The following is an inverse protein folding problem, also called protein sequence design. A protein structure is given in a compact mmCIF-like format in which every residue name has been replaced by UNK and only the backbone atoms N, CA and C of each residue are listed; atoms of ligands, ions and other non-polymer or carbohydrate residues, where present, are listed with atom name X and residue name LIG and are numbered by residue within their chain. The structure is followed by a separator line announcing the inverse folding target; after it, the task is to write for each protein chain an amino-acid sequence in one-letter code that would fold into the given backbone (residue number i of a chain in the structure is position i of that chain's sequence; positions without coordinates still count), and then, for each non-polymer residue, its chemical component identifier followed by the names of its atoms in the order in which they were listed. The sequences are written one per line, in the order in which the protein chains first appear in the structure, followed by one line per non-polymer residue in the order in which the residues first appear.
data_IF_368399077406
#
_entry.id   IF_368399077406
#
_cell.length_a   1.000
_cell.length_b   1.000
_cell.length_c   1.000
_cell.angle_alpha   90.00
_cell.angle_beta   90.00
_cell.angle_gamma   90.00
#
_symmetry.space_group_name_H-M   'P 1'
#
loop_
_entity.id
_entity.type
_entity.pdbx_description
1 polymer ?
#
# COMPACT_ATOMS: atom_id res chain seq x y z
N UNK A 1 -10.89 -13.43 -25.73
CA UNK A 1 -9.15 -13.70 -24.84
C UNK A 1 -9.61 -14.67 -23.58
N UNK A 2 -8.43 -15.13 -23.08
CA UNK A 2 -8.17 -16.14 -22.31
C UNK A 2 -8.46 -15.12 -20.91
N UNK A 3 -9.16 -15.06 -20.30
CA UNK A 3 -9.32 -15.08 -18.62
C UNK A 3 -8.64 -15.45 -17.65
N UNK A 4 -7.22 -14.95 -17.15
CA UNK A 4 -6.18 -15.93 -16.46
C UNK A 4 -7.39 -15.23 -14.87
N UNK A 5 -7.09 -16.62 -14.26
CA UNK A 5 -8.10 -16.44 -12.91
C UNK A 5 -6.85 -17.13 -11.42
N UNK A 6 -6.92 -15.87 -10.47
CA UNK A 6 -6.27 -16.48 -9.02
C UNK A 6 -7.24 -16.97 -8.39
N UNK A 7 -6.45 -17.89 -7.46
CA UNK A 7 -7.46 -18.41 -6.46
C UNK A 7 -7.36 -18.36 -5.31
N UNK A 8 -8.02 -17.11 -4.56
CA UNK A 8 -7.29 -17.00 -3.36
C UNK A 8 -7.92 -17.72 -2.04
N UNK A 9 -8.77 -18.27 -2.08
CA UNK A 9 -9.10 -19.06 -0.67
C UNK A 9 -7.87 -19.95 -0.44
N UNK A 10 -7.05 -20.75 -2.01
CA UNK A 10 -6.11 -21.65 -1.91
C UNK A 10 -4.58 -20.92 -0.85
N UNK A 11 -4.34 -19.43 -1.25
CA UNK A 11 -3.33 -18.50 -0.98
C UNK A 11 -3.40 -18.77 0.47
N UNK A 12 -4.99 -17.36 1.15
CA UNK A 12 -5.28 -17.69 2.52
C UNK A 12 -5.24 -19.17 2.91
N UNK A 13 -5.72 -20.79 2.53
CA UNK A 13 -5.40 -21.73 3.13
C UNK A 13 -4.16 -21.92 3.21
N UNK A 14 -3.09 -21.63 2.16
CA UNK A 14 -1.73 -21.90 2.56
C UNK A 14 -0.85 -21.24 3.00
N UNK A 15 -1.28 -19.75 3.57
CA UNK A 15 -0.63 -18.53 4.40
C UNK A 15 -0.57 -19.35 5.80
N UNK A 16 0.63 -19.30 6.11
CA UNK A 16 1.42 -19.56 7.58
C UNK A 16 1.15 -18.30 8.18
N UNK A 17 1.12 -17.19 7.97
CA UNK A 17 0.92 -15.97 8.66
C UNK A 17 -0.39 -15.63 9.93
N UNK A 18 0.27 -15.09 10.61
CA UNK A 18 -1.06 -15.03 11.82
C UNK A 18 -1.82 -14.19 11.76
N UNK A 19 -2.01 -13.47 10.39
CA UNK A 19 -2.37 -11.86 10.10
C UNK A 19 -3.90 -12.08 9.89
N UNK A 20 -4.35 -13.26 9.77
CA UNK A 20 -6.18 -13.43 9.53
C UNK A 20 -6.06 -14.18 11.03
N UNK A 21 -5.29 -14.69 11.88
CA UNK A 21 -5.83 -15.38 13.47
C UNK A 21 -7.20 -14.24 14.12
N UNK A 22 -7.60 -13.06 14.03
CA UNK A 22 -8.44 -12.33 14.67
C UNK A 22 -9.67 -12.61 14.09
N UNK A 23 -10.75 -12.81 15.02
CA UNK A 23 -12.00 -13.18 14.21
C UNK A 23 -12.27 -11.70 13.60
N UNK A 24 -12.07 -10.63 14.42
CA UNK A 24 -11.96 -9.09 14.11
C UNK A 24 -11.49 -8.50 12.57
N UNK A 25 -10.18 -9.36 12.53
CA UNK A 25 -9.29 -8.67 11.23
C UNK A 25 -10.00 -9.35 9.68
N UNK A 26 -10.26 -10.90 10.18
CA UNK A 26 -11.50 -11.55 8.76
C UNK A 26 -12.51 -10.97 8.57
N UNK A 27 -13.72 -10.55 9.94
CA UNK A 27 -14.73 -9.48 9.68
C UNK A 27 -14.54 -8.51 8.36
N UNK A 28 -13.49 -7.61 9.22
CA UNK A 28 -12.86 -6.37 8.27
C UNK A 28 -12.33 -6.50 6.53
N UNK A 29 -11.86 -7.41 6.59
CA UNK A 29 -11.30 -7.65 5.26
C UNK A 29 -12.29 -8.75 4.11
N UNK A 30 -12.95 -9.56 5.14
CA UNK A 30 -14.36 -10.04 4.40
C UNK A 30 -15.40 -9.06 3.82
N UNK A 31 -15.44 -7.61 5.11
CA UNK A 31 -16.10 -6.69 4.48
C UNK A 31 -15.85 -6.08 3.20
N UNK A 32 -14.56 -5.70 2.90
CA UNK A 32 -14.05 -5.22 2.61
C UNK A 32 -13.93 -5.68 0.57
N UNK A 33 -13.64 -7.34 0.45
CA UNK A 33 -13.51 -8.27 -0.01
C UNK A 33 -15.39 -7.96 -1.13
N UNK A 34 -16.30 -8.32 -0.33
CA UNK A 34 -17.54 -8.17 -0.73
C UNK A 34 -17.68 -6.77 -1.09
N UNK A 35 -17.61 -5.30 -0.34
CA UNK A 35 -17.87 -4.05 -1.01
C UNK A 35 -16.96 -4.32 -2.22
N UNK A 36 -15.96 -4.73 -2.84
CA UNK A 36 -15.16 -4.65 -3.96
C UNK A 36 -15.82 -5.25 -5.22
N UNK A 37 -16.00 -6.53 -4.41
CA UNK A 37 -17.03 -7.63 -5.83
C UNK A 37 -18.56 -6.94 -5.54
N UNK A 38 -19.00 -6.58 -4.42
CA UNK A 38 -20.71 -5.83 -5.25
C UNK A 38 -20.32 -4.80 -6.06
N UNK A 39 -19.70 -3.80 -5.59
CA UNK A 39 -19.73 -2.53 -6.20
C UNK A 39 -18.83 -3.00 -7.80
N UNK A 40 -18.45 -3.87 -8.21
CA UNK A 40 -18.26 -4.21 -9.42
C UNK A 40 -16.49 -3.40 -9.54
N UNK A 41 -15.49 -2.87 -8.73
CA UNK A 41 -14.97 -2.23 -8.41
C UNK A 41 -13.59 -2.69 -9.43
N UNK A 42 -13.12 -2.14 -10.13
CA UNK A 42 -11.55 -2.16 -10.55
C UNK A 42 -10.59 -2.00 -9.67
N UNK A 43 -10.19 -3.12 -9.21
CA UNK A 43 -8.87 -3.49 -8.01
C UNK A 43 -7.59 -2.52 -8.96
N UNK A 44 -7.33 -3.11 -10.10
CA UNK A 44 -6.44 -2.55 -11.54
C UNK A 44 -7.20 -2.18 -12.11
N UNK A 45 -7.34 -0.81 -12.91
CA UNK A 45 -7.82 0.07 -14.15
C UNK A 45 -7.07 -0.73 -15.43
N UNK A 46 -8.07 -1.36 -16.06
CA UNK A 46 -7.42 -1.97 -18.12
C UNK A 46 -6.70 -0.95 -18.15
N UNK A 47 -5.30 -1.61 -19.10
CA UNK A 47 -4.62 -0.83 -19.66
C UNK A 47 -4.53 -1.54 -21.04
N UNK A 48 -4.38 -0.61 -21.64
CA UNK A 48 -3.91 -0.72 -23.45
C UNK A 48 -2.67 -0.62 -23.45
N UNK A 49 -1.97 -1.55 -24.02
CA UNK A 49 -0.43 -1.69 -25.03
C UNK A 49 -0.50 -1.31 -25.93
N UNK A 50 0.30 0.46 -26.51
CA UNK A 50 0.22 0.58 -27.91
C UNK A 50 1.31 0.10 -28.47
N UNK A 51 2.37 -0.90 -28.23
CA UNK A 51 3.18 -1.65 -29.14
C UNK A 51 2.57 -2.83 -29.33
N UNK A 52 1.69 -4.01 -28.59
CA UNK A 52 1.36 -4.83 -28.68
C UNK A 52 -0.41 -4.88 -29.22
N UNK A 53 -0.91 -3.60 -29.32
CA UNK A 53 -2.42 -3.58 -29.76
C UNK A 53 -3.20 -4.75 -28.93
N UNK A 54 -3.44 -4.92 -27.68
CA UNK A 54 -3.67 -5.33 -26.91
C UNK A 54 -4.10 -4.66 -25.35
N UNK A 55 -5.48 -4.89 -25.33
CA UNK A 55 -6.17 -4.27 -24.08
C UNK A 55 -5.85 -5.24 -22.88
N UNK A 56 -5.25 -4.93 -22.03
CA UNK A 56 -5.35 -6.21 -20.45
C UNK A 56 -7.02 -5.12 -19.94
N UNK A 57 -8.07 -6.20 -19.52
CA UNK A 57 -8.86 -5.73 -19.39
C UNK A 57 -8.80 -5.61 -17.85
N UNK A 58 -9.61 -4.83 -16.85
CA UNK A 58 -9.46 -4.69 -15.38
C UNK A 58 -9.21 -5.49 -14.52
N UNK A 59 -8.81 -5.96 -13.57
CA UNK A 59 -9.11 -6.83 -12.37
C UNK A 59 -10.10 -6.78 -11.56
N UNK A 60 -11.45 -7.97 -11.17
CA UNK A 60 -12.05 -7.59 -10.83
C UNK A 60 -12.16 -8.70 -9.56
N UNK A 61 -12.43 -8.75 -8.52
CA UNK A 61 -13.27 -9.76 -6.99
C UNK A 61 -14.53 -10.22 -7.71
N UNK A 62 -13.93 -11.79 -7.51
CA UNK A 62 -15.51 -12.87 -8.11
C UNK A 62 -15.81 -13.20 -6.48
N UNK A 63 -16.35 -13.39 -6.19
CA UNK A 63 -16.74 -14.47 -4.71
C UNK A 63 -17.54 -16.04 -5.13
N UNK A 64 -17.29 -16.61 -5.74
CA UNK A 64 -18.09 -18.14 -6.46
C UNK A 64 -18.62 -18.92 -5.54
N UNK A 65 -18.18 -19.04 -4.36
CA UNK A 65 -19.05 -19.95 -3.52
C UNK A 65 -18.82 -19.20 -2.43
N UNK A 66 -19.60 -19.03 -1.66
CA UNK A 66 -19.66 -18.25 -0.44
C UNK A 66 -19.69 -19.59 0.69
N UNK A 67 -19.95 -20.85 1.02
CA UNK A 67 -20.14 -21.81 1.93
C UNK A 67 -18.77 -22.31 1.96
N UNK A 68 -18.54 -23.10 3.25
CA UNK A 68 -17.74 -23.93 3.79
C UNK A 68 -18.39 -25.14 3.17
N UNK A 69 -17.98 -26.03 2.69
CA UNK A 69 -18.68 -27.35 1.92
C UNK A 69 -18.14 -28.64 2.87
N UNK A 70 -18.72 -29.66 3.99
CA UNK A 70 -18.58 -30.59 4.34
C UNK A 70 -19.50 -31.97 4.19
N UNK A 71 -18.17 -32.62 3.90
CA UNK A 71 -18.77 -33.60 3.17
C UNK A 71 -18.37 -35.29 4.50
N UNK A 72 -19.25 -35.50 5.15
CA UNK A 72 -18.81 -36.47 5.93
C UNK A 72 -19.47 -38.09 5.51
N UNK A 73 -18.27 -39.19 5.87
CA UNK A 73 -19.02 -40.52 5.87
C UNK A 73 -18.87 -41.10 6.67
N UNK A 74 -20.12 -41.86 7.54
CA UNK A 74 -19.66 -42.34 8.77
C UNK A 74 -20.59 -43.61 8.70
N UNK A 75 -20.46 -44.63 9.96
CA UNK A 75 -21.22 -45.35 10.25
C UNK A 75 -21.84 -45.44 11.64
N UNK A 76 -22.43 -46.44 11.70
CA UNK A 76 -23.05 -46.06 12.97
C UNK A 76 -22.34 -45.88 14.42
N UNK A 77 -21.26 -46.69 14.46
CA UNK A 77 -20.31 -46.53 15.32
C UNK A 77 -18.98 -45.36 15.32
N UNK A 78 -18.92 -44.73 14.49
CA UNK A 78 -17.77 -43.36 13.98
C UNK A 78 -18.00 -42.65 15.05
N UNK A 79 -16.19 -42.47 15.36
CA UNK A 79 -15.90 -41.63 16.38
C UNK A 79 -15.34 -40.53 15.55
N UNK A 80 -15.47 -39.19 15.60
CA UNK A 80 -14.88 -37.91 14.65
C UNK A 80 -14.20 -37.05 15.71
N UNK A 81 -13.24 -36.51 15.25
CA UNK A 81 -12.99 -35.70 16.25
C UNK A 81 -12.62 -34.25 15.56
N UNK A 82 -13.55 -33.06 15.91
CA UNK A 82 -13.37 -31.53 15.29
C UNK A 82 -12.13 -30.34 16.34
N UNK A 83 -11.40 -30.52 15.20
CA UNK A 83 -10.24 -29.53 15.90
C UNK A 83 -10.81 -28.13 15.45
N UNK A 84 -11.06 -27.09 16.02
CA UNK A 84 -11.11 -25.38 15.85
C UNK A 84 -11.08 -24.76 16.79
N UNK A 85 -9.87 -23.24 16.67
CA UNK A 85 -9.81 -22.36 17.16
C UNK A 85 -8.69 -23.33 18.12
N UNK A 86 -8.34 -24.68 18.42
CA UNK A 86 -6.69 -24.94 19.19
C UNK A 86 -7.68 -25.75 20.08
N UNK A 87 -8.77 -25.68 20.14
CA UNK A 87 -9.69 -26.82 20.85
C UNK A 87 -10.22 -28.17 19.91
N UNK A 88 -10.18 -29.07 20.94
CA UNK A 88 -10.78 -30.67 20.63
C UNK A 88 -12.29 -31.04 20.80
N UNK A 89 -13.06 -31.30 20.37
CA UNK A 89 -14.44 -31.64 20.01
C UNK A 89 -14.38 -32.83 19.44
N UNK A 90 -15.06 -33.98 20.33
CA UNK A 90 -15.14 -35.37 19.82
C UNK A 90 -16.73 -35.61 19.79
N UNK A 91 -17.15 -35.97 19.30
CA UNK A 91 -18.15 -36.60 18.28
C UNK A 91 -18.17 -38.16 19.08
N UNK A 92 -18.61 -38.77 19.63
CA UNK A 92 -18.74 -40.32 20.32
C UNK A 92 -20.37 -40.85 20.30
N UNK A 93 -20.20 -41.76 19.65
CA UNK A 93 -22.28 -42.34 19.56
C UNK A 93 -22.48 -42.66 20.92
N UNK A 94 -23.50 -42.44 21.28
CA UNK A 94 -24.01 -42.40 22.37
C UNK A 94 -24.61 -44.18 22.39
N UNK A 95 -25.05 -45.12 21.51
CA UNK A 95 -25.53 -46.11 21.84
C UNK A 95 -24.85 -47.22 20.33
N UNK A 96 -24.09 -48.18 20.46
CA UNK A 96 -23.95 -48.87 19.36
C UNK A 96 -24.48 -49.29 18.28
N UNK A 97 -25.07 -49.87 18.46
CA UNK A 97 -26.53 -50.73 18.02
C UNK A 97 -27.66 -49.66 17.32
N UNK A 98 -27.76 -48.43 17.06
CA UNK A 98 -27.88 -47.74 16.88
C UNK A 98 -28.62 -47.85 15.09
N UNK A 99 -29.67 -47.58 13.89
CA UNK A 99 -29.43 -47.28 12.88
C UNK A 99 -28.48 -46.16 12.42
N UNK A 100 -28.39 -46.46 11.56
CA UNK A 100 -27.08 -45.55 10.83
C UNK A 100 -27.96 -44.38 10.18
N UNK A 101 -29.32 -44.54 10.36
CA UNK A 101 -30.19 -42.89 9.79
C UNK A 101 -30.00 -42.12 11.23
N UNK A 102 -30.65 -42.57 12.34
CA UNK A 102 -30.34 -42.09 13.79
C UNK A 102 -29.47 -41.38 13.77
N UNK A 103 -28.07 -42.66 13.76
CA UNK A 103 -26.67 -42.18 13.91
C UNK A 103 -25.95 -40.77 13.44
N UNK A 104 -26.49 -40.46 12.06
CA UNK A 104 -26.32 -39.57 10.99
C UNK A 104 -27.36 -38.31 11.55
N UNK A 105 -28.48 -38.42 12.10
CA UNK A 105 -29.62 -36.93 12.93
C UNK A 105 -28.75 -36.96 14.16
N UNK A 106 -28.11 -38.04 14.56
CA UNK A 106 -27.88 -37.25 16.66
C UNK A 106 -25.85 -36.67 15.93
N UNK A 107 -25.11 -37.60 15.28
CA UNK A 107 -24.41 -36.20 14.68
C UNK A 107 -24.66 -34.91 14.34
N UNK A 108 -25.46 -34.85 13.18
CA UNK A 108 -25.77 -33.15 12.77
C UNK A 108 -26.52 -32.63 13.66
N UNK A 109 -27.13 -33.08 14.49
CA UNK A 109 -27.72 -32.11 15.97
C UNK A 109 -26.66 -31.89 16.60
N UNK A 110 -25.53 -32.49 17.22
CA UNK A 110 -24.38 -32.62 17.65
C UNK A 110 -23.56 -31.11 17.06
N UNK A 111 -23.26 -31.80 15.87
CA UNK A 111 -22.28 -30.56 14.87
C UNK A 111 -23.15 -29.02 14.94
N UNK A 112 -24.60 -29.25 14.49
CA UNK A 112 -25.34 -27.75 14.52
C UNK A 112 -25.15 -27.39 15.72
N UNK A 113 -25.70 -27.97 16.96
CA UNK A 113 -25.64 -27.84 18.56
C UNK A 113 -23.98 -27.04 19.20
N UNK A 114 -23.32 -27.76 18.84
CA UNK A 114 -21.45 -27.08 18.90
C UNK A 114 -21.20 -25.63 18.00
N UNK A 115 -21.69 -25.93 16.72
CA UNK A 115 -21.45 -24.24 15.83
C UNK A 115 -22.18 -23.63 16.23
N UNK A 116 -23.59 -23.62 16.49
CA UNK A 116 -24.44 -22.59 17.35
C UNK A 116 -23.96 -21.67 18.57
N UNK A 117 -23.44 -22.59 19.15
CA UNK A 117 -22.57 -22.24 20.02
C UNK A 117 -21.44 -20.60 20.41
N UNK A 118 -21.60 -19.94 21.43
CA UNK A 118 -20.32 -19.11 20.83
C UNK A 118 -19.20 -19.67 21.59
N UNK A 119 -18.17 -19.68 21.19
CA UNK A 119 -17.50 -18.39 20.40
C UNK A 119 -17.87 -19.03 18.72
N UNK A 120 -18.17 -19.84 18.29
CA UNK A 120 -18.60 -20.11 16.81
C UNK A 120 -19.70 -19.45 16.19
N UNK A 121 -20.73 -19.38 17.01
CA UNK A 121 -21.57 -18.35 15.63
C UNK A 121 -21.44 -18.62 14.28
N UNK A 122 -22.14 -20.34 14.18
CA UNK A 122 -22.07 -20.78 12.48
C UNK A 122 -23.30 -20.95 12.66
N UNK A 123 -23.88 -21.25 11.44
CA UNK A 123 -25.10 -21.99 10.89
C UNK A 123 -24.53 -23.16 9.75
N UNK A 124 -25.25 -24.59 10.18
CA UNK A 124 -24.71 -25.56 9.42
C UNK A 124 -26.19 -25.57 9.00
N UNK A 125 -26.67 -26.04 7.31
CA UNK A 125 -27.34 -26.86 7.00
C UNK A 125 -27.12 -27.77 6.27
N UNK A 126 -27.95 -28.88 6.63
CA UNK A 126 -27.33 -30.15 5.97
C UNK A 126 -28.30 -29.74 4.40
N UNK A 127 -27.02 -29.86 3.60
CA UNK A 127 -27.89 -30.26 1.74
C UNK A 127 -28.30 -31.73 1.46
N UNK A 128 -27.41 -32.59 1.80
CA UNK A 128 -28.16 -34.11 1.67
C UNK A 128 -27.39 -34.97 2.59
N UNK A 129 -28.63 -35.98 2.78
CA UNK A 129 -27.91 -37.23 3.44
C UNK A 129 -28.46 -38.28 2.69
N UNK A 130 -27.42 -39.44 2.63
CA UNK A 130 -28.05 -40.49 1.43
C UNK A 130 -27.38 -41.54 2.59
N UNK A 131 -28.40 -42.69 3.10
CA UNK A 131 -28.01 -43.40 3.42
C UNK A 131 -28.03 -44.64 2.31
N UNK A 132 -26.73 -45.68 2.66
CA UNK A 132 -26.60 -47.02 1.90
C UNK A 132 -26.70 -47.91 2.87
N UNK A 133 -27.66 -48.97 2.33
CA UNK A 133 -28.56 -49.90 4.20
C UNK A 133 -27.60 -51.24 3.48
N UNK A 134 -27.37 -51.64 2.70
CA UNK A 134 -26.27 -52.47 2.43
C UNK A 134 -24.80 -52.70 2.77
N UNK A 135 -24.25 -51.25 3.09
CA UNK A 135 -22.48 -51.02 3.45
C UNK A 135 -23.39 -50.49 4.55
N UNK A 136 -24.61 -50.09 5.48
CA UNK A 136 -24.71 -49.41 6.51
C UNK A 136 -23.66 -48.40 6.84
N UNK A 137 -23.73 -47.29 5.31
CA UNK A 137 -23.46 -46.08 5.64
C UNK A 137 -24.19 -44.60 5.07
N UNK A 138 -23.83 -43.88 5.94
CA UNK A 138 -24.45 -41.99 6.09
C UNK A 138 -23.19 -41.18 5.25
N UNK A 139 -23.51 -41.08 3.94
CA UNK A 139 -22.99 -39.94 3.35
C UNK A 139 -23.68 -38.63 3.95
N UNK A 140 -23.11 -37.51 4.42
CA UNK A 140 -24.23 -36.22 4.72
C UNK A 140 -22.71 -35.23 3.96
N UNK A 141 -23.62 -34.38 3.62
CA UNK A 141 -23.38 -33.44 2.53
C UNK A 141 -23.85 -31.90 3.36
N UNK A 142 -22.82 -31.19 3.98
CA UNK A 142 -23.22 -29.93 4.89
C UNK A 142 -22.72 -28.43 4.45
N UNK A 143 -23.46 -27.65 4.51
CA UNK A 143 -22.91 -26.27 4.22
C UNK A 143 -22.99 -25.27 5.28
N UNK A 144 -21.84 -25.09 5.43
CA UNK A 144 -21.06 -24.51 6.71
C UNK A 144 -21.61 -22.92 6.39
N UNK A 145 -22.13 -21.92 7.41
CA UNK A 145 -21.87 -20.63 7.10
C UNK A 145 -21.68 -19.58 8.39
N UNK A 146 -21.31 -18.53 8.55
CA UNK A 146 -21.46 -17.63 9.40
C UNK A 146 -23.10 -17.19 9.83
N UNK A 147 -23.18 -17.40 11.08
CA UNK A 147 -25.21 -16.66 11.23
C UNK A 147 -24.94 -15.41 10.91
N UNK A 148 -26.41 -14.96 10.48
CA UNK A 148 -26.82 -13.71 9.85
C UNK A 148 -26.66 -12.75 11.68
N UNK A 149 -25.74 -11.58 11.07
CA UNK A 149 -25.82 -10.39 12.54
C UNK A 149 -27.29 -10.18 12.30
N UNK A 150 -27.64 -9.51 13.08
CA UNK A 150 -29.16 -8.68 13.78
C UNK A 150 -29.77 -7.69 12.29
N UNK A 151 -28.34 -7.06 11.37
CA UNK A 151 -28.84 -6.10 10.28
C UNK A 151 -29.44 -7.02 9.38
N UNK A 152 -29.03 -8.39 8.83
CA UNK A 152 -30.30 -8.94 7.96
C UNK A 152 -29.44 -8.57 6.46
N UNK A 153 -28.59 -8.08 5.84
CA UNK A 153 -28.21 -7.79 4.52
C UNK A 153 -27.38 -8.71 4.02
N UNK A 154 -26.49 -9.42 4.92
CA UNK A 154 -25.18 -10.57 3.76
C UNK A 154 -24.54 -11.21 5.29
N UNK A 155 -24.27 -12.35 4.28
CA UNK A 155 -23.85 -13.71 5.20
C UNK A 155 -22.62 -13.66 5.53
N UNK A 156 -22.31 -13.93 6.44
CA UNK A 156 -20.23 -13.43 6.43
C UNK A 156 -19.91 -14.68 5.80
N UNK A 157 -18.51 -14.72 5.15
CA UNK A 157 -17.19 -16.24 4.97
C UNK A 157 -17.00 -16.41 6.16
N UNK A 158 -16.70 -17.78 6.31
CA UNK A 158 -15.87 -18.44 7.55
C UNK A 158 -14.49 -17.90 7.37
N UNK A 159 -13.71 -17.92 8.68
CA UNK A 159 -12.44 -17.91 8.62
C UNK A 159 -11.66 -18.70 8.38
N UNK A 160 -10.45 -18.69 7.84
CA UNK A 160 -9.79 -19.45 6.88
C UNK A 160 -9.32 -20.66 8.06
N UNK A 161 -8.61 -19.73 9.39
CA UNK A 161 -8.39 -20.48 10.31
C UNK A 161 -9.03 -21.54 10.99
N UNK A 162 -10.26 -21.41 10.80
CA UNK A 162 -11.46 -22.59 11.45
C UNK A 162 -11.42 -23.46 10.13
N UNK A 163 -10.77 -23.35 9.23
CA UNK A 163 -11.55 -24.27 8.14
C UNK A 163 -9.89 -25.50 7.93
N UNK A 164 -8.90 -24.91 8.19
CA UNK A 164 -7.86 -25.87 8.36
C UNK A 164 -8.21 -27.10 9.60
N UNK A 165 -8.72 -27.01 10.33
CA UNK A 165 -8.70 -27.59 11.37
C UNK A 165 -10.10 -28.80 11.08
N UNK A 166 -10.73 -29.05 10.21
CA UNK A 166 -11.31 -30.38 9.89
C UNK A 166 -11.16 -31.63 10.21
N UNK A 167 -10.92 -31.92 10.98
CA UNK A 167 -11.41 -33.88 11.49
C UNK A 167 -10.06 -34.77 10.80
N UNK A 168 -9.56 -35.33 11.62
CA UNK A 168 -9.31 -36.96 11.43
C UNK A 168 -10.41 -37.84 12.66
N UNK A 169 -10.57 -38.94 11.43
CA UNK A 169 -11.07 -40.41 11.70
C UNK A 169 -10.35 -40.77 12.78
N UNK A 170 -10.97 -41.35 13.95
CA UNK A 170 -10.54 -42.31 15.32
C UNK A 170 -10.81 -43.19 15.60
N UNK A 171 -11.77 -44.04 15.32
CA UNK A 171 -12.09 -45.27 14.83
C UNK A 171 -13.01 -45.11 13.73
N UNK A 172 -12.82 -46.31 13.14
CA UNK A 172 -13.68 -47.10 12.03
C UNK A 172 -12.96 -48.35 12.40
N UNK A 173 -14.52 -49.27 13.04
CA UNK A 173 -14.83 -50.63 13.10
C UNK A 173 -15.89 -51.31 11.54
N UNK A 174 -15.79 -51.17 10.81
CA UNK A 174 -16.34 -52.00 9.50
C UNK A 174 -15.45 -52.84 9.04
N UNK A 175 -15.90 -54.01 8.28
CA UNK A 175 -15.04 -54.92 7.22
C UNK A 175 -14.34 -54.69 6.53
N UNK A 176 -12.67 -55.23 6.47
CA UNK A 176 -12.05 -55.03 5.43
C UNK A 176 -12.50 -54.77 3.73
N UNK A 177 -13.63 -54.50 3.64
CA UNK A 177 -14.27 -54.69 2.49
C UNK A 177 -15.20 -53.27 2.01
N UNK A 178 -15.11 -52.46 3.22
CA UNK A 178 -16.16 -51.11 2.81
C UNK A 178 -15.04 -49.96 2.91
N UNK A 179 -15.08 -48.82 2.30
CA UNK A 179 -14.74 -47.90 1.97
C UNK A 179 -14.47 -46.88 3.83
N UNK A 180 -13.21 -46.69 4.05
CA UNK A 180 -13.36 -45.62 5.52
C UNK A 180 -14.23 -45.02 5.80
N UNK A 181 -14.69 -44.56 7.19
CA UNK A 181 -15.21 -43.23 7.44
C UNK A 181 -13.88 -42.09 6.58
N UNK A 182 -14.51 -41.07 6.84
CA UNK A 182 -14.20 -40.05 5.74
C UNK A 182 -14.86 -38.29 6.17
N UNK A 183 -13.98 -37.65 6.24
CA UNK A 183 -14.62 -36.36 6.01
C UNK A 183 -13.50 -35.33 5.35
N UNK A 184 -14.41 -34.98 4.38
CA UNK A 184 -13.76 -34.15 3.41
C UNK A 184 -14.55 -32.44 3.70
N UNK A 185 -13.33 -31.10 3.38
CA UNK A 185 -13.61 -30.24 3.46
C UNK A 185 -13.19 -29.57 1.91
N UNK A 186 -14.47 -29.20 1.37
CA UNK A 186 -14.26 -28.01 0.14
C UNK A 186 -14.69 -26.25 1.02
N UNK A 187 -13.28 -25.84 0.60
CA UNK A 187 -13.58 -24.21 1.25
C UNK A 187 -14.88 -23.28 0.47
N UNK A 188 -14.96 -21.97 0.72
CA UNK A 188 -15.23 -21.01 0.07
C UNK A 188 -13.77 -21.15 -1.42
N UNK A 189 -14.73 -19.97 -2.18
CA UNK A 189 -13.83 -20.00 -3.57
C UNK A 189 -14.24 -18.27 -3.57
N UNK A 190 -13.18 -17.57 -3.83
CA UNK A 190 -12.74 -16.50 -4.20
C UNK A 190 -11.59 -15.88 -5.27
N UNK A 191 -12.06 -16.02 -6.53
CA UNK A 191 -11.06 -15.41 -7.26
C UNK A 191 -10.83 -13.92 -7.92
N UNK A 192 -9.67 -13.88 -8.10
CA UNK A 192 -9.28 -12.61 -8.86
C UNK A 192 -9.45 -12.74 -10.43
N UNK A 193 -10.28 -12.10 -10.94
CA UNK A 193 -10.34 -12.33 -12.70
C UNK A 193 -9.84 -11.28 -13.94
N UNK A 194 -8.30 -11.57 -14.61
CA UNK A 194 -8.73 -10.87 -15.20
C UNK A 194 -8.62 -10.88 -16.75
N UNK A 195 -8.96 -10.16 -17.84
CA UNK A 195 -9.29 -10.71 -19.18
C UNK A 195 -8.30 -10.15 -19.76
N UNK A 196 -7.01 -11.05 -20.37
CA UNK A 196 -6.08 -10.65 -21.77
C UNK A 196 -4.32 -10.29 -20.91
N UNK A 197 -4.38 -10.31 -19.56
CA UNK A 197 -3.04 -10.57 -18.65
C UNK A 197 -3.30 -10.82 -17.66
N UNK A 198 -1.88 -10.88 -17.14
CA UNK A 198 -1.85 -11.56 -15.21
C UNK A 198 -2.28 -10.81 -14.44
N UNK A 199 -2.88 -10.67 -13.63
CA UNK A 199 -3.62 -9.81 -12.54
C UNK A 199 -1.86 -9.10 -11.98
N UNK A 200 -2.04 -7.96 -11.96
CA UNK A 200 -1.02 -7.48 -10.82
C UNK A 200 -0.93 -7.70 -9.54
N UNK A 201 0.22 -8.33 -8.79
CA UNK A 201 0.04 -8.45 -7.37
C UNK A 201 -0.45 -7.90 -6.43
N UNK A 202 0.28 -6.17 -6.82
CA UNK A 202 0.65 -5.43 -5.98
C UNK A 202 -0.69 -4.76 -4.95
N UNK A 203 -1.74 -4.66 -5.73
CA UNK A 203 -2.57 -4.01 -5.44
C UNK A 203 -3.58 -5.45 -4.20
N UNK A 204 -3.34 -6.56 -4.96
CA UNK A 204 -4.04 -7.65 -4.07
C UNK A 204 -3.07 -7.99 -3.09
N UNK A 205 -1.88 -7.36 -2.70
CA UNK A 205 -0.88 -7.52 -1.83
C UNK A 205 -1.69 -6.08 -0.74
N UNK A 206 -1.82 -5.43 -1.09
CA UNK A 206 -2.63 -3.86 -0.65
C UNK A 206 -4.23 -4.26 0.01
N UNK A 207 -4.98 -5.05 -0.60
CA UNK A 207 -6.17 -5.79 -0.05
C UNK A 207 -5.79 -6.95 0.86
N UNK A 208 -4.79 -7.49 0.85
CA UNK A 208 -4.55 -9.15 1.92
C UNK A 208 -4.02 -7.98 3.18
N UNK A 209 -3.05 -6.94 2.98
CA UNK A 209 -2.60 -6.22 4.07
C UNK A 209 -3.49 -5.36 4.80
N UNK A 210 -4.35 -4.47 3.69
CA UNK A 210 -5.44 -3.69 4.77
C UNK A 210 -6.02 -4.77 5.99
N UNK A 211 -6.60 -6.19 5.39
CA UNK A 211 -6.83 -6.72 6.41
C UNK A 211 -6.22 -7.16 7.75
N UNK A 212 -4.44 -7.25 7.01
CA UNK A 212 -3.84 -7.55 8.17
C UNK A 212 -3.57 -6.38 9.11
N UNK A 213 -3.31 -5.43 8.84
CA UNK A 213 -2.89 -4.41 9.37
C UNK A 213 -4.28 -3.09 10.40
N UNK A 214 -5.23 -4.16 10.31
CA UNK A 214 -6.74 -4.28 10.88
C UNK A 214 -6.51 -3.96 12.43
N UNK A 215 -5.32 -5.22 12.72
CA UNK A 215 -5.01 -5.69 13.99
C UNK A 215 -4.53 -4.62 14.79
N UNK A 216 -3.40 -3.99 14.35
CA UNK A 216 -2.28 -3.01 14.98
C UNK A 216 -2.89 -1.65 15.33
N UNK A 217 -4.50 -1.60 14.57
CA UNK A 217 -4.98 0.16 15.61
C UNK A 217 -5.54 0.11 16.46
N UNK A 218 -5.68 -1.24 17.25
CA UNK A 218 -6.42 -1.28 18.34
C UNK A 218 -5.47 -1.47 19.92
N UNK A 219 -4.29 -1.84 19.83
CA UNK A 219 -3.37 -1.85 21.06
C UNK A 219 -1.65 -1.12 20.69
N UNK A 220 -1.37 -0.03 21.11
CA UNK A 220 -0.49 0.36 21.39
C UNK A 220 0.79 1.32 20.47
N UNK A 221 0.01 2.33 20.26
CA UNK A 221 0.99 3.40 19.97
C UNK A 221 2.69 3.18 20.71
N UNK A 222 3.19 2.27 20.17
CA UNK A 222 4.65 2.54 20.92
C UNK A 222 5.21 0.90 19.68
N UNK A 223 5.95 1.37 18.57
CA UNK A 223 6.78 0.77 17.97
C UNK A 223 7.46 1.27 16.45
N UNK A 224 8.00 2.81 17.02
CA UNK A 224 8.67 3.17 15.60
C UNK A 224 10.20 2.77 15.93
N UNK A 225 10.14 1.47 15.95
CA UNK A 225 12.27 0.68 15.97
C UNK A 225 12.26 0.69 14.08
N UNK A 226 12.50 1.39 13.42
CA UNK A 226 13.11 0.95 12.26
C UNK A 226 13.57 2.08 11.21
N UNK A 227 15.14 1.77 11.71
CA UNK A 227 16.25 2.21 10.57
C UNK A 227 16.48 3.81 10.19
N UNK A 228 15.70 4.60 10.41
CA UNK A 228 15.93 6.34 10.38
C UNK A 228 15.13 7.02 11.44
N UNK A 229 15.61 6.66 12.98
CA UNK A 229 15.12 7.63 13.60
C UNK A 229 15.64 9.35 13.42
N UNK A 230 16.89 9.64 12.75
CA UNK A 230 16.58 11.06 12.88
C UNK A 230 15.59 12.18 12.02
N UNK A 231 15.02 11.13 11.11
CA UNK A 231 13.95 11.90 10.52
C UNK A 231 12.51 11.46 10.71
N UNK A 232 12.09 10.58 12.03
CA UNK A 232 10.70 10.36 12.47
C UNK A 232 9.93 11.36 13.07
N UNK A 233 10.29 12.83 13.13
CA UNK A 233 10.15 14.27 13.17
C UNK A 233 9.37 14.58 12.03
N UNK A 234 10.10 14.39 10.93
CA UNK A 234 9.38 15.06 9.91
C UNK A 234 8.14 13.86 9.27
N UNK A 235 8.59 12.83 9.42
CA UNK A 235 7.90 11.92 9.10
C UNK A 235 5.90 12.02 9.67
N UNK A 236 6.81 12.33 11.22
CA UNK A 236 5.44 12.50 12.00
C UNK A 236 4.62 14.06 11.55
N UNK A 237 5.04 14.53 11.43
CA UNK A 237 5.06 16.22 11.13
C UNK A 237 3.82 15.54 9.40
N UNK A 238 4.11 15.00 8.55
CA UNK A 238 3.88 14.68 7.27
C UNK A 238 2.31 14.27 7.79
N UNK A 239 2.39 12.65 8.13
CA UNK A 239 1.29 12.10 8.62
C UNK A 239 0.06 12.37 9.37
N UNK A 240 0.57 13.78 10.38
CA UNK A 240 -0.15 13.98 11.28
C UNK A 240 -1.23 15.49 9.97
N UNK A 241 -0.39 15.31 9.08
CA UNK A 241 -1.28 16.59 8.03
C UNK A 241 -2.37 15.61 6.60
N UNK A 242 -3.27 15.56 6.62
CA UNK A 242 -4.16 15.09 5.88
C UNK A 242 -3.55 15.27 4.51
N UNK A 243 -3.39 16.11 4.39
CA UNK A 243 -2.91 16.62 2.95
C UNK A 243 -1.61 15.63 2.11
N UNK A 244 -0.21 16.30 3.51
CA UNK A 244 0.99 15.84 3.28
C UNK A 244 0.60 14.06 3.01
N UNK A 245 0.12 13.58 4.11
CA UNK A 245 -0.22 11.89 4.26
C UNK A 245 -0.86 11.38 2.93
N UNK A 246 -1.64 12.38 2.61
CA UNK A 246 -2.55 11.77 1.39
C UNK A 246 -1.55 11.92 0.25
N UNK A 247 -0.88 13.04 -0.04
CA UNK A 247 -0.35 13.42 -0.89
C UNK A 247 0.94 12.20 -0.84
N UNK A 248 1.32 12.06 0.13
CA UNK A 248 2.70 10.71 -0.27
C UNK A 248 2.08 9.37 -0.31
N UNK A 249 0.80 9.08 -0.03
CA UNK A 249 0.34 7.88 0.06
C UNK A 249 -0.47 8.07 -1.70
N UNK A 250 -0.83 8.71 -2.41
CA UNK A 250 -1.98 8.54 -2.87
C UNK A 250 -0.91 9.03 -4.35
N UNK A 251 0.12 9.94 -4.32
CA UNK A 251 0.82 10.20 -5.44
C UNK A 251 2.44 10.28 -5.26
N UNK A 252 2.77 10.56 -4.18
CA UNK A 252 4.48 10.43 -4.56
C UNK A 252 5.07 9.10 -4.44
N UNK A 253 4.37 8.12 -3.56
CA UNK A 253 4.59 6.49 -3.75
C UNK A 253 4.12 6.05 -4.77
N UNK A 254 3.09 5.97 -5.35
CA UNK A 254 2.67 5.71 -6.73
C UNK A 254 3.76 6.05 -7.83
N UNK A 255 3.88 7.05 -7.58
CA UNK A 255 5.15 7.72 -8.78
C UNK A 255 6.65 6.99 -8.60
N UNK A 256 6.97 7.22 -7.45
CA UNK A 256 8.12 6.05 -7.15
C UNK A 256 8.06 4.40 -7.56
N UNK A 257 6.22 3.69 -7.41
CA UNK A 257 6.57 2.14 -7.91
C UNK A 257 6.73 2.21 -9.64
N UNK A 258 6.10 3.41 -9.81
CA UNK A 258 6.18 3.72 -11.68
C UNK A 258 7.49 3.72 -12.13
N UNK A 259 8.44 4.53 -10.86
CA UNK A 259 9.82 4.64 -11.52
C UNK A 259 10.84 3.55 -10.83
N UNK A 260 10.65 2.48 -10.15
CA UNK A 260 11.15 1.24 -10.00
C UNK A 260 10.67 0.43 -11.07
N UNK A 261 10.05 0.40 -11.96
CA UNK A 261 9.65 -0.75 -13.12
C UNK A 261 10.47 -0.41 -13.68
N UNK A 262 11.44 0.96 -14.55
CA UNK A 262 11.60 1.04 -15.27
C UNK A 262 13.26 0.65 -15.62
N UNK A 263 13.49 0.11 -16.27
CA UNK A 263 14.89 -1.25 -16.62
C UNK A 263 15.86 0.25 -17.40
N UNK A 264 17.12 0.26 -16.72
CA UNK A 264 18.07 0.83 -16.86
C UNK A 264 19.57 0.43 -16.30
N UNK A 265 20.20 0.58 -17.12
CA UNK A 265 22.02 0.20 -16.85
C UNK A 265 22.19 1.20 -15.83
N UNK A 266 22.98 0.43 -15.09
CA UNK A 266 24.15 1.01 -13.79
C UNK A 266 25.35 1.46 -14.14
N UNK A 267 25.09 2.88 -13.95
CA UNK A 267 24.58 3.14 -12.77
C UNK A 267 23.76 4.13 -13.11
N UNK A 268 22.74 3.50 -12.51
CA UNK A 268 21.15 4.52 -12.96
C UNK A 268 21.22 5.73 -12.21
N UNK A 269 20.55 6.57 -13.14
CA UNK A 269 20.07 8.00 -12.35
C UNK A 269 18.57 8.22 -13.26
N UNK A 270 18.06 9.07 -12.43
CA UNK A 270 16.67 9.26 -13.10
C UNK A 270 16.23 10.48 -12.21
N UNK A 271 15.54 11.74 -13.17
CA UNK A 271 14.77 12.65 -13.41
C UNK A 271 13.68 12.48 -12.79
N UNK A 272 13.08 12.61 -11.36
CA UNK A 272 11.86 12.83 -11.31
C UNK A 272 11.04 13.99 -10.92
N UNK A 273 12.16 15.48 -11.47
CA UNK A 273 11.12 16.22 -10.91
C UNK A 273 9.74 16.82 -11.40
N UNK A 274 9.75 15.90 -12.56
CA UNK A 274 8.21 16.43 -13.04
C UNK A 274 7.16 15.86 -12.38
N UNK A 275 7.61 14.73 -11.88
CA UNK A 275 6.66 13.63 -11.45
C UNK A 275 6.36 14.02 -9.97
N UNK A 276 7.30 14.70 -8.91
CA UNK A 276 6.87 15.34 -7.99
C UNK A 276 6.68 16.69 -7.85
N UNK A 277 6.78 17.81 -8.80
CA UNK A 277 5.80 19.00 -8.96
C UNK A 277 5.10 19.20 -9.53
N UNK A 278 4.64 18.49 -10.62
CA UNK A 278 3.46 18.28 -11.09
C UNK A 278 2.05 17.32 -10.55
N UNK A 279 2.76 15.86 -10.19
CA UNK A 279 2.26 14.94 -9.09
C UNK A 279 1.96 15.02 -8.08
N UNK A 280 3.21 15.76 -7.29
CA UNK A 280 2.45 15.51 -5.88
C UNK A 280 2.43 17.01 -5.13
N UNK A 281 3.34 18.02 -5.48
CA UNK A 281 3.36 19.38 -5.02
C UNK A 281 2.27 20.55 -5.84
N UNK A 282 1.98 20.17 -6.90
CA UNK A 282 1.26 20.89 -7.31
C UNK A 282 -0.79 19.86 -7.11
N UNK A 283 -0.73 18.79 -6.29
CA UNK A 283 -1.46 18.61 -6.07
C UNK A 283 -2.00 18.63 -4.27
N UNK A 284 -1.46 19.51 -3.90
CA UNK A 284 -1.46 19.85 -2.56
C UNK A 284 -1.86 21.31 -2.55
N UNK A 285 -3.14 21.48 -1.87
CA UNK A 285 -3.61 23.24 -2.25
C UNK A 285 -3.07 24.01 -0.82
N UNK A 286 -2.93 23.83 0.72
CA UNK A 286 -1.84 24.19 1.44
C UNK A 286 -0.72 24.23 1.54
N UNK A 287 -0.23 24.99 1.75
CA UNK A 287 1.59 25.24 1.63
C UNK A 287 2.38 25.00 2.97
N UNK A 288 1.55 24.80 3.65
CA UNK A 288 1.63 23.73 5.18
C UNK A 288 2.11 22.49 4.72
N UNK A 289 1.09 21.41 3.80
CA UNK A 289 1.21 20.06 3.39
C UNK A 289 2.35 19.94 2.87
N UNK A 290 3.21 20.75 1.84
CA UNK A 290 3.80 20.79 0.72
C UNK A 290 5.19 21.65 1.39
N UNK A 291 5.08 22.07 2.32
CA UNK A 291 6.91 22.40 3.35
C UNK A 291 6.93 20.50 3.98
N UNK A 292 5.70 20.11 4.41
CA UNK A 292 6.28 19.17 5.70
C UNK A 292 6.73 18.06 4.33
N UNK A 293 6.22 17.92 3.35
CA UNK A 293 6.22 16.88 2.39
C UNK A 293 8.06 17.21 2.25
N UNK A 294 8.30 18.48 1.54
CA UNK A 294 9.57 19.01 1.33
C UNK A 294 10.94 18.72 2.84
N UNK A 295 9.90 19.18 3.80
CA UNK A 295 11.13 18.76 4.77
C UNK A 295 11.63 17.25 5.06
N UNK A 296 10.58 16.49 4.84
CA UNK A 296 10.61 15.13 5.09
C UNK A 296 11.84 14.50 3.84
N UNK A 297 11.56 14.41 3.07
CA UNK A 297 12.05 14.43 1.09
C UNK A 297 13.84 14.83 1.50
N UNK A 298 13.75 16.22 2.07
CA UNK A 298 15.14 16.52 2.82
C UNK A 298 16.03 15.69 3.65
N UNK A 299 15.22 15.87 4.96
CA UNK A 299 15.80 14.92 5.92
C UNK A 299 16.10 13.17 5.11
N UNK A 300 15.45 12.76 4.40
CA UNK A 300 15.57 11.39 4.16
C UNK A 300 16.84 11.66 3.16
N UNK A 301 16.99 12.45 2.14
CA UNK A 301 17.99 12.46 1.38
C UNK A 301 19.33 13.13 1.93
N UNK A 302 19.57 13.72 3.02
CA UNK A 302 20.18 14.24 3.26
C UNK A 302 20.82 13.35 4.64
N UNK A 303 22.21 13.42 4.91
CA UNK A 303 22.66 12.57 5.73
C UNK A 303 22.89 13.81 7.74
N UNK A 304 22.19 13.19 8.35
CA UNK A 304 21.87 14.00 9.66
C UNK A 304 23.06 13.57 10.50
N UNK A 305 23.38 12.25 10.54
CA UNK A 305 24.13 11.66 11.31
C UNK A 305 26.05 12.35 11.26
N UNK A 306 26.47 12.58 11.88
CA UNK A 306 27.68 13.00 12.11
C UNK A 306 29.12 11.78 12.27
N UNK A 307 28.74 10.76 12.15
CA UNK A 307 29.31 9.63 12.59
C UNK A 307 29.08 8.53 11.58
N UNK A 308 27.47 8.30 10.75
CA UNK A 308 27.67 7.54 9.74
C UNK A 308 27.89 7.97 7.86
N UNK A 309 27.59 9.77 8.15
CA UNK A 309 27.45 10.08 7.06
C UNK A 309 26.90 9.80 5.85
N UNK A 310 25.80 8.98 5.99
CA UNK A 310 24.64 7.90 5.16
C UNK A 310 23.33 8.81 5.93
N UNK A 311 22.54 9.34 4.66
CA UNK A 311 21.33 9.18 4.30
C UNK A 311 20.37 8.38 4.82
N UNK A 312 18.94 8.65 5.49
CA UNK A 312 17.86 7.49 5.24
C UNK A 312 18.03 6.67 4.18
N UNK A 313 17.36 7.36 2.85
CA UNK A 313 17.44 6.47 1.60
C UNK A 313 18.81 5.49 1.33
N UNK A 314 20.02 6.08 1.83
CA UNK A 314 21.27 5.04 1.50
C UNK A 314 20.81 3.98 2.65
N UNK A 315 20.73 4.36 4.19
CA UNK A 315 20.63 3.13 4.96
C UNK A 315 19.79 2.42 4.67
N UNK A 316 18.58 2.71 4.55
CA UNK A 316 17.49 1.48 4.06
C UNK A 316 17.77 0.85 2.57
N UNK A 317 18.31 1.60 1.70
CA UNK A 317 19.08 0.39 0.58
C UNK A 317 19.86 -0.03 0.93
N UNK A 318 20.87 -0.11 2.16
CA UNK A 318 21.78 -0.99 2.19
C UNK A 318 20.80 -2.33 2.67
N UNK A 319 19.80 -1.90 3.36
CA UNK A 319 19.23 -3.61 4.01
C UNK A 319 18.43 -4.68 2.90
N UNK A 320 18.71 -4.25 1.88
CA UNK A 320 17.76 -4.73 0.60
C UNK A 320 18.93 -5.84 -0.24
N UNK A 321 20.38 -4.94 -0.16
CA UNK A 321 20.87 -5.13 -0.52
C UNK A 321 22.64 -4.23 -0.25
N UNK A 322 23.52 -5.49 0.92
CA UNK A 322 24.22 -4.85 1.44
C UNK A 322 25.52 -4.53 0.40
N UNK A 323 26.35 -3.22 0.18
CA UNK A 323 27.02 -2.50 -0.58
C UNK A 323 26.16 -1.81 -1.85
N UNK A 324 24.99 -2.14 -1.72
CA UNK A 324 24.49 -0.68 -2.96
C UNK A 324 24.35 0.38 -2.46
N UNK A 325 24.31 1.44 -3.16
CA UNK A 325 24.29 3.37 -2.65
C UNK A 325 22.94 3.78 -3.33
N UNK A 326 22.08 4.11 -2.75
CA UNK A 326 21.02 5.42 -3.07
C UNK A 326 20.82 6.41 -2.46
N UNK A 327 20.71 7.07 -3.77
CA UNK A 327 21.13 8.94 -3.33
C UNK A 327 19.50 9.02 -4.12
N UNK A 328 18.97 10.37 -3.37
CA UNK A 328 17.94 11.07 -3.78
C UNK A 328 18.83 12.33 -3.51
N UNK A 329 19.24 13.17 -4.50
CA UNK A 329 19.39 14.66 -4.47
C UNK A 329 18.66 15.52 -4.90
N UNK A 330 18.34 16.60 -4.06
CA UNK A 330 17.63 18.00 -4.16
C UNK A 330 18.45 18.77 -4.21
N UNK A 331 18.14 19.61 -5.78
CA UNK A 331 18.71 20.77 -5.82
C UNK A 331 17.73 21.82 -5.65
N UNK A 332 17.59 22.83 -5.23
CA UNK A 332 16.87 24.25 -5.14
C UNK A 332 16.56 25.09 -6.22
N UNK A 333 15.45 25.11 -6.66
CA UNK A 333 15.72 26.38 -7.62
C UNK A 333 16.38 27.46 -7.76
N UNK A 334 16.52 28.07 -8.62
CA UNK A 334 17.63 28.78 -8.80
C UNK A 334 17.70 29.97 -9.63
N UNK A 335 17.90 31.56 -9.97
CA UNK A 335 18.32 32.03 -10.87
C UNK A 335 19.19 33.06 -11.16
N UNK A 336 20.04 32.64 -11.89
CA UNK A 336 21.00 33.16 -12.45
C UNK A 336 21.29 34.47 -13.61
N UNK A 337 21.66 35.97 -13.49
CA UNK A 337 21.74 36.65 -14.67
C UNK A 337 23.02 37.96 -14.43
N UNK A 338 23.61 38.60 -15.15
CA UNK A 338 23.92 39.59 -14.91
C UNK A 338 23.51 40.52 -15.47
N UNK A 339 23.39 41.88 -14.92
CA UNK A 339 23.11 43.14 -15.35
C UNK A 339 23.69 44.16 -14.41
N UNK A 340 23.82 45.30 -15.26
CA UNK A 340 24.81 46.78 -14.99
C UNK A 340 23.89 47.64 -13.64
N UNK A 341 25.14 47.57 -13.26
CA UNK A 341 24.74 48.39 -11.56
C UNK A 341 23.61 50.17 -12.44
N UNK A 342 22.26 49.89 -11.72
CA UNK A 342 21.65 51.04 -11.90
C UNK A 342 20.53 51.21 -12.84
N UNK A 343 20.65 49.51 -13.44
CA UNK A 343 19.78 49.26 -14.40
C UNK A 343 18.69 49.01 -13.66
N UNK A 344 17.23 49.50 -14.40
CA UNK A 344 15.77 48.43 -13.49
C UNK A 344 15.87 46.88 -14.51
N UNK A 345 15.05 45.95 -13.53
CA UNK A 345 14.73 44.69 -13.83
C UNK A 345 13.05 44.52 -13.70
N UNK A 346 12.23 44.39 -14.39
CA UNK A 346 10.83 43.50 -14.16
C UNK A 346 10.85 41.90 -13.54
N UNK A 347 10.45 41.65 -12.43
CA UNK A 347 10.05 40.29 -11.70
C UNK A 347 8.88 40.43 -12.01
N UNK A 348 8.51 39.49 -12.69
CA UNK A 348 7.06 38.02 -12.96
C UNK A 348 7.24 36.88 -12.27
N UNK A 349 6.02 36.90 -11.83
CA UNK A 349 5.72 36.11 -11.00
C UNK A 349 3.90 35.57 -11.12
N UNK A 350 3.53 34.34 -11.02
CA UNK A 350 2.14 33.72 -11.07
C UNK A 350 1.27 34.42 -12.03
N UNK A 351 1.54 35.24 -13.25
CA UNK A 351 0.96 35.91 -13.44
C UNK A 351 0.43 37.40 -12.98
N UNK A 352 1.02 37.96 -11.95
CA UNK A 352 0.78 39.24 -11.52
C UNK A 352 1.37 40.49 -12.16
N UNK A 353 0.70 41.26 -11.93
CA UNK A 353 2.13 42.50 -12.76
C UNK A 353 3.06 42.56 -12.47
N UNK A 354 4.20 43.39 -12.95
CA UNK A 354 5.59 42.91 -12.37
C UNK A 354 5.85 43.87 -11.90
N UNK A 355 7.24 43.56 -10.55
CA UNK A 355 7.25 44.46 -9.75
C UNK A 355 8.78 44.72 -10.27
N UNK A 356 8.88 46.01 -9.95
CA UNK A 356 10.81 46.77 -10.26
C UNK A 356 12.07 47.05 -9.32
N UNK A 357 12.80 46.66 -9.62
CA UNK A 357 13.65 46.31 -8.74
C UNK A 357 14.95 47.29 -9.34
N UNK A 358 15.54 48.30 -8.83
CA UNK A 358 16.87 48.66 -9.41
C UNK A 358 17.97 48.07 -8.93
N UNK A 359 19.13 47.92 -9.42
CA UNK A 359 20.29 46.73 -9.36
C UNK A 359 21.16 48.12 -8.37
N UNK A 360 21.67 47.84 -7.35
CA UNK A 360 22.57 48.60 -6.63
C UNK A 360 23.95 47.56 -5.88
N UNK A 361 23.92 46.37 -6.34
CA UNK A 361 24.75 45.46 -5.78
C UNK A 361 24.63 44.61 -4.32
N UNK A 362 23.30 45.27 -3.41
CA UNK A 362 23.20 45.02 -2.35
C UNK A 362 22.61 43.60 -2.38
N UNK A 363 22.89 42.34 -2.07
CA UNK A 363 22.27 41.24 -2.85
C UNK A 363 20.98 40.82 -1.30
N UNK A 364 21.48 41.98 -0.15
CA UNK A 364 20.41 41.73 0.84
C UNK A 364 19.31 42.73 1.00
N UNK A 365 19.50 43.68 0.10
CA UNK A 365 18.02 44.24 -0.22
C UNK A 365 17.59 43.78 -1.34
N UNK A 366 18.10 42.98 -2.35
CA UNK A 366 17.39 41.89 -3.67
C UNK A 366 16.59 41.08 -3.10
N UNK A 367 17.39 40.21 -1.67
CA UNK A 367 17.22 39.09 -0.83
C UNK A 367 15.66 39.30 -0.27
N UNK A 368 15.41 40.55 0.11
CA UNK A 368 14.47 40.80 1.05
C UNK A 368 13.42 41.57 -0.09
N UNK A 369 13.52 42.48 -0.76
CA UNK A 369 12.79 42.39 -2.09
C UNK A 369 11.65 41.30 -2.76
N UNK A 370 12.87 39.99 -3.20
CA UNK A 370 12.10 39.35 -3.60
C UNK A 370 11.24 38.40 -2.82
N UNK A 371 11.96 38.27 -1.21
CA UNK A 371 10.82 37.77 -0.28
C UNK A 371 9.89 38.06 0.18
N UNK A 372 9.83 39.10 0.36
CA UNK A 372 8.95 40.18 1.13
C UNK A 372 7.88 40.27 0.24
N UNK A 373 8.11 41.31 -0.92
CA UNK A 373 7.44 41.96 -1.77
C UNK A 373 6.72 41.24 -3.30
N UNK A 374 7.77 39.93 -3.73
CA UNK A 374 8.05 39.23 -5.21
C UNK A 374 6.96 38.31 -4.51
N UNK A 375 6.84 37.74 -3.47
CA UNK A 375 6.65 36.23 -2.89
C UNK A 375 5.53 36.28 -1.85
N UNK A 376 5.36 37.45 -1.27
CA UNK A 376 4.31 37.91 0.30
C UNK A 376 5.04 37.96 1.10
N UNK A 377 6.09 37.39 1.48
CA UNK A 377 6.56 37.13 2.98
C UNK A 377 6.64 35.67 2.88
N UNK A 378 7.94 35.60 4.23
CA UNK A 378 8.46 34.07 3.90
C UNK A 378 7.19 33.45 4.69
N UNK A 379 6.63 33.85 6.10
CA UNK A 379 5.55 33.75 6.50
C UNK A 379 4.23 32.97 5.97
N UNK A 380 3.85 33.65 4.78
CA UNK A 380 2.78 33.75 3.68
C UNK A 380 3.41 32.47 2.89
N UNK A 381 4.66 32.50 2.17
CA UNK A 381 5.16 31.57 0.89
C UNK A 381 5.70 30.42 1.72
N UNK A 382 6.57 30.50 2.65
CA UNK A 382 7.06 29.53 3.25
C UNK A 382 8.63 29.37 2.77
N UNK A 383 9.17 30.12 1.88
CA UNK A 383 9.85 30.64 0.81
C UNK A 383 11.40 31.60 1.87
N UNK A 384 12.47 31.10 1.70
CA UNK A 384 13.60 32.41 1.74
C UNK A 384 14.30 32.01 0.66
N UNK A 385 15.12 33.61 0.36
CA UNK A 385 15.25 33.95 -0.81
C UNK A 385 16.87 34.15 -0.42
N UNK A 386 17.71 33.55 -0.70
CA UNK A 386 19.37 33.63 -0.37
C UNK A 386 19.76 33.92 -2.05
N UNK A 387 20.42 35.35 -1.57
CA UNK A 387 20.90 36.05 -2.82
C UNK A 387 22.19 36.33 -2.59
N UNK A 388 23.00 36.30 -3.82
CA UNK A 388 24.55 36.25 -3.42
C UNK A 388 24.79 37.25 -5.22
N UNK A 389 25.82 38.47 -4.60
CA UNK A 389 26.13 38.91 -5.74
C UNK A 389 27.46 39.22 -5.88
N UNK A 390 27.87 39.00 -7.36
CA UNK A 390 29.35 39.33 -7.42
C UNK A 390 29.82 40.33 -8.55
N UNK A 391 30.47 41.41 -8.30
CA UNK A 391 31.31 41.79 -9.25
C UNK A 391 32.03 41.64 -10.52
N UNK A 392 31.58 41.76 -11.62
CA UNK A 392 32.16 41.46 -13.07
C UNK A 392 32.14 42.45 -13.83
N UNK A 393 33.21 42.30 -14.35
CA UNK A 393 33.69 43.73 -15.12
C UNK A 393 33.62 43.34 -16.68
N UNK A 394 33.27 43.69 -17.59
CA UNK A 394 32.48 43.58 -18.76
C UNK A 394 33.22 44.99 -19.67
N UNK A 395 33.60 44.75 -20.37
CA UNK A 395 34.09 45.97 -21.58
C UNK A 395 33.92 47.44 -20.62
N UNK A 396 34.50 47.78 -19.70
CA UNK A 396 34.04 49.42 -18.85
C UNK A 396 33.10 49.29 -18.01
N UNK A 397 32.33 48.60 -17.99
CA UNK A 397 30.93 48.31 -17.37
C UNK A 397 31.03 48.32 -16.05
N UNK A 398 30.11 48.50 -15.43
CA UNK A 398 29.85 48.25 -13.68
C UNK A 398 29.43 46.50 -13.89
N UNK A 399 29.05 45.61 -13.80
CA UNK A 399 28.55 44.30 -13.83
C UNK A 399 28.50 43.60 -12.68
N UNK A 400 26.68 43.32 -12.09
CA UNK A 400 26.73 42.24 -11.21
C UNK A 400 25.94 41.23 -11.66
N UNK A 401 27.23 40.13 -11.15
CA UNK A 401 25.89 38.49 -12.08
C UNK A 401 25.85 38.66 -10.33
N UNK A 402 24.29 38.13 -10.33
CA UNK A 402 23.93 37.62 -9.13
C UNK A 402 23.05 35.98 -8.86
N UNK A 403 23.18 35.33 -8.16
CA UNK A 403 22.96 34.45 -7.91
C UNK A 403 21.72 34.08 -6.95
N UNK A 404 20.58 33.47 -7.41
CA UNK A 404 19.50 33.53 -6.37
C UNK A 404 19.23 32.27 -6.09
N UNK A 405 18.64 31.67 -4.80
CA UNK A 405 18.36 30.51 -4.25
C UNK A 405 17.35 30.22 -3.26
N UNK A 406 16.21 29.93 -3.84
CA UNK A 406 14.76 29.70 -3.77
C UNK A 406 14.53 28.47 -2.39
N UNK A 407 14.91 28.68 -1.26
CA UNK A 407 14.90 27.30 -0.04
C UNK A 407 13.60 27.55 0.14
N UNK A 408 12.79 25.93 0.35
CA UNK A 408 11.41 25.93 0.63
C UNK A 408 10.70 25.99 -0.22
N UNK A 409 10.71 26.84 -1.83
CA UNK A 409 10.21 26.66 -2.92
C UNK A 409 9.60 25.39 -3.96
N UNK A 410 8.31 25.07 -3.23
CA UNK A 410 7.45 24.12 -4.48
C UNK A 410 6.94 24.38 -5.49
N UNK A 411 7.10 25.37 -5.82
CA UNK A 411 6.48 25.94 -7.14
C UNK A 411 7.05 25.56 -8.39
N UNK A 412 6.06 25.59 -9.48
CA UNK A 412 6.30 25.31 -11.02
C UNK A 412 7.28 25.74 -11.54
N UNK A 413 7.08 26.95 -11.25
CA UNK A 413 8.37 28.29 -11.76
C UNK A 413 8.62 29.21 -10.69
N UNK A 414 9.75 29.70 -10.91
CA UNK A 414 10.18 30.87 -9.89
C UNK A 414 9.99 32.35 -10.26
N UNK A 415 10.21 33.35 -10.26
CA UNK A 415 10.44 34.47 -9.69
C UNK A 415 11.06 34.45 -11.62
N UNK A 416 10.33 35.31 -12.45
CA UNK A 416 10.82 35.35 -13.89
C UNK A 416 11.54 36.90 -14.14
N UNK A 417 12.78 37.16 -14.28
CA UNK A 417 13.40 38.53 -14.16
C UNK A 417 14.11 38.90 -16.07
N UNK A 418 13.63 39.64 -15.70
CA UNK A 418 13.70 40.64 -17.37
C UNK A 418 13.88 41.86 -17.07
N UNK A 419 15.57 42.73 -17.87
CA UNK A 419 15.79 43.97 -17.97
C UNK A 419 16.03 43.75 -19.67
N UNK A 420 15.69 45.11 -20.08
CA UNK A 420 16.28 45.57 -21.87
C UNK A 420 15.58 44.17 -22.50
N UNK A 421 16.60 43.43 -23.06
CA UNK A 421 16.42 42.37 -24.34
C UNK A 421 16.92 41.17 -23.82
N UNK A 422 16.97 41.41 -22.50
CA UNK A 422 17.80 39.80 -21.53
C UNK A 422 16.70 39.47 -20.74
N UNK A 423 16.82 38.34 -20.02
CA UNK A 423 16.09 37.71 -18.52
C UNK A 423 17.00 36.48 -18.23
N UNK A 424 16.69 36.16 -17.07
CA UNK A 424 17.03 35.18 -15.96
C UNK A 424 16.84 33.80 -16.31
N UNK A 425 18.36 33.27 -16.21
CA UNK A 425 17.96 32.13 -16.32
C UNK A 425 17.69 31.27 -15.32
N UNK A 426 16.46 30.40 -15.55
CA UNK A 426 15.80 29.82 -14.61
C UNK A 426 15.33 28.42 -14.20
N UNK A 427 15.80 27.96 -13.04
CA UNK A 427 15.64 26.69 -13.19
C UNK A 427 14.74 26.41 -11.45
N UNK A 428 13.95 25.39 -11.97
CA UNK A 428 13.11 24.74 -10.94
C UNK A 428 13.59 23.85 -10.03
N UNK A 429 12.81 23.41 -9.23
CA UNK A 429 13.43 22.13 -8.07
C UNK A 429 13.64 20.77 -8.71
N UNK A 430 14.92 20.04 -8.24
CA UNK A 430 15.10 19.10 -9.15
C UNK A 430 15.18 17.52 -7.83
N UNK A 431 14.73 17.08 -8.37
CA UNK A 431 14.83 15.50 -7.72
C UNK A 431 15.07 14.90 -8.56
N UNK A 432 16.50 14.24 -7.99
CA UNK A 432 17.60 13.21 -8.72
C UNK A 432 17.34 11.89 -8.06
N UNK A 433 17.07 10.74 -8.35
CA UNK A 433 17.09 9.45 -7.99
C UNK A 433 18.44 8.80 -8.81
N UNK A 434 19.72 8.60 -7.67
CA UNK A 434 20.53 7.02 -8.14
C UNK A 434 21.08 6.08 -7.41
N UNK A 435 21.53 4.98 -7.86
CA UNK A 435 21.64 3.78 -7.30
C UNK A 435 23.08 3.19 -8.13
N UNK A 436 23.61 2.53 -7.28
CA UNK A 436 24.48 2.00 -7.56
C UNK A 436 24.55 0.39 -8.80
N UNK A 437 22.82 -0.06 -8.36
CA UNK A 437 22.41 -1.30 -8.73
C UNK A 437 21.45 -0.85 -10.22
N UNK A 438 20.85 -1.39 -10.75
CA UNK A 438 19.83 -1.59 -12.10
C UNK A 438 18.20 -1.87 -11.11
N UNK A 439 18.06 -2.75 -10.55
CA UNK A 439 16.84 -3.06 -9.98
C UNK A 439 16.27 -2.64 -8.81
N UNK A 440 16.08 -1.00 -9.02
CA UNK A 440 15.35 0.15 -8.12
C UNK A 440 14.35 -0.50 -7.23
N UNK A 441 13.35 -1.06 -7.73
CA UNK A 441 12.36 -1.89 -6.86
C UNK A 441 12.84 -2.66 -5.42
N UNK A 442 14.08 -3.30 -6.12
CA UNK A 442 14.10 -3.99 -4.88
C UNK A 442 15.25 -2.85 -3.69
N UNK A 443 15.82 -2.11 -4.40
CA UNK A 443 16.70 -1.21 -3.79
C UNK A 443 16.13 -0.06 -2.52
N UNK A 444 14.77 0.62 -3.25
CA UNK A 444 14.55 1.51 -3.00
C UNK A 444 13.01 0.92 -2.31
N UNK A 445 12.74 -0.25 -1.99
CA UNK A 445 11.36 -1.12 -1.36
C UNK A 445 11.57 -0.69 0.51
N UNK A 446 12.89 -0.77 0.81
CA UNK A 446 12.91 -0.52 2.41
C UNK A 446 12.67 0.70 2.69
N UNK A 447 12.62 1.67 1.54
CA UNK A 447 13.00 3.62 1.80
C UNK A 447 11.52 4.00 1.62
N UNK A 448 10.87 3.34 0.79
CA UNK A 448 9.20 3.65 -0.04
C UNK A 448 8.67 2.63 1.77
N UNK A 449 8.69 1.72 2.40
CA UNK A 449 8.43 0.96 3.29
C UNK A 449 8.55 1.72 4.68
N UNK A 450 9.80 2.53 4.86
CA UNK A 450 9.89 3.41 5.92
C UNK A 450 8.75 4.78 5.44
N UNK A 451 8.96 5.23 4.49
CA UNK A 451 8.06 6.22 4.14
C UNK A 451 6.68 6.22 4.44
N UNK A 452 5.99 4.92 3.84
CA UNK A 452 4.66 4.11 4.64
C UNK A 452 4.75 3.32 4.99
N UNK A 453 4.86 2.55 6.31
CA UNK A 453 4.80 1.41 6.80
C UNK A 453 3.14 0.33 6.24
N UNK A 454 2.69 0.89 5.72
CA UNK A 454 1.57 0.05 5.06
C UNK A 454 1.89 -0.52 3.94
N UNK A 455 3.50 -0.11 3.56
CA UNK A 455 3.57 -0.83 2.22
C UNK A 455 4.81 -1.75 2.42
N UNK A 456 4.92 -2.35 3.85
CA UNK A 456 5.74 -3.46 4.33
C UNK A 456 5.41 -4.48 3.81
#
# INVERSE_FOLDING_TARGET
ERAVQLDLGSLLLSSTDQTFLTQEGWLRFEHLLRAVSSCGCEIVTGQYNNETQKSIGPTQVQVEEEAVVLRVRMYANTELELWMDGRFYIYTPTERDLPVSEAADAFVNWLQTLLKAEPFLMDASVRSTTIDETVETASIVLELLRSVDDSGSYRSLISPRWIRSFLGVVMDATAASSPPAEVSLTPWSVVFQEIGGFPSFDRLLDVLQYGAQAHDAANSSSGASGECPECADQRQACFDDLECSSALKNHMLPNLQTMTSWQSTAPYSFNASGQFLDGVFANMSALGAGLKMLALLTCSATSQSTTTRESCIQKTSALAMPGVSAKLEITQPSSTFSIQMGDEMAVYYQGNEPLWYTTDGDAAAFSSFLENEVLGGSASSGVVVEVSASASFEEGMDMWTYSIIYTGFTGLATPHLHWDENESEDSTMEFVFSASEPDLGTVLKPWMTWLDPTLA
#
